data_IF_410445688298
#
_entry.id   IF_410445688298
#
_cell.length_a   1.000
_cell.length_b   1.000
_cell.length_c   1.000
_cell.angle_alpha   90.00
_cell.angle_beta   90.00
_cell.angle_gamma   90.00
#
_symmetry.space_group_name_H-M   'P 1'
#
loop_
_entity.id
_entity.type
_entity.pdbx_description
1 polymer ?
#
# COMPACT_ATOMS: atom_id res chain seq x y z
N UNK A 1 -1.10 -40.96 12.58
CA UNK A 1 -0.88 -40.86 11.44
C UNK A 1 -0.67 -38.91 11.38
N UNK A 2 -0.10 -38.31 11.30
CA UNK A 2 -0.42 -36.36 11.47
C UNK A 2 -0.21 -36.45 9.63
N UNK A 3 -1.17 -36.18 8.81
CA UNK A 3 -1.55 -35.57 7.42
C UNK A 3 -1.06 -34.04 7.78
N UNK A 4 0.41 -33.66 7.39
CA UNK A 4 0.71 -32.33 7.00
C UNK A 4 0.47 -32.26 5.62
N UNK A 5 -0.41 -31.20 5.35
CA UNK A 5 -0.59 -30.66 3.84
C UNK A 5 0.79 -30.03 3.85
N UNK A 6 1.42 -31.13 2.33
CA UNK A 6 2.61 -30.60 1.79
C UNK A 6 2.23 -29.79 0.86
N UNK A 7 2.49 -28.33 1.46
CA UNK A 7 2.87 -27.33 0.29
C UNK A 7 3.60 -27.46 -0.39
N UNK A 8 3.85 -28.10 -1.71
CA UNK A 8 4.75 -28.74 -2.25
C UNK A 8 5.77 -27.40 -2.95
N UNK A 9 6.54 -27.00 -2.03
CA UNK A 9 7.27 -25.41 -2.61
C UNK A 9 7.58 -25.52 -4.20
N UNK A 10 6.65 -24.65 -4.50
CA UNK A 10 6.67 -24.30 -5.74
C UNK A 10 8.08 -23.21 -5.24
N UNK A 11 9.14 -23.58 -6.21
CA UNK A 11 10.67 -22.92 -5.81
C UNK A 11 10.89 -21.25 -6.42
N UNK A 12 10.45 -20.23 -5.40
CA UNK A 12 9.98 -19.20 -4.91
C UNK A 12 11.36 -18.57 -4.18
N UNK A 13 12.41 -17.42 -4.69
CA UNK A 13 13.16 -17.34 -4.30
C UNK A 13 12.97 -15.91 -3.99
N UNK A 14 12.87 -15.61 -2.32
CA UNK A 14 12.58 -14.37 -1.61
C UNK A 14 14.36 -14.28 -1.55
N UNK A 15 14.18 -12.82 -1.73
CA UNK A 15 15.59 -12.24 -1.12
C UNK A 15 15.36 -10.93 -0.66
N UNK A 16 15.44 -10.61 0.52
CA UNK A 16 15.26 -9.19 1.28
C UNK A 16 16.36 -8.50 1.12
N UNK A 17 15.98 -7.30 0.87
CA UNK A 17 17.53 -6.64 0.66
C UNK A 17 17.04 -5.65 1.61
N UNK A 18 18.38 -5.63 2.16
CA UNK A 18 18.91 -4.23 3.02
C UNK A 18 20.54 -3.43 2.16
N UNK A 19 19.82 -2.34 1.33
CA UNK A 19 21.27 -1.39 1.01
C UNK A 19 21.87 -1.76 -0.59
N UNK A 20 21.90 -0.35 -1.12
CA UNK A 20 23.10 0.83 -1.44
C UNK A 20 24.09 -0.13 -2.51
N UNK A 21 23.31 -1.33 -3.23
CA UNK A 21 24.23 -2.00 -4.47
C UNK A 21 23.80 -1.31 -5.68
N UNK A 22 24.34 -0.29 -6.46
CA UNK A 22 23.44 -0.42 -8.26
C UNK A 22 22.61 -1.15 -8.57
N UNK A 23 21.51 -0.31 -8.25
CA UNK A 23 19.87 -1.42 -8.29
C UNK A 23 20.27 -2.14 -9.47
N UNK A 24 20.45 -2.24 -10.51
CA UNK A 24 20.51 -3.25 -11.46
C UNK A 24 21.75 -4.69 -11.92
N UNK A 25 22.95 -3.96 -10.47
CA UNK A 25 23.84 -4.77 -10.26
C UNK A 25 23.49 -5.78 -9.71
N UNK A 26 22.82 -5.55 -8.67
CA UNK A 26 22.10 -6.44 -7.32
C UNK A 26 21.25 -6.96 -8.16
N UNK A 27 20.46 -6.82 -8.62
CA UNK A 27 19.04 -7.80 -9.60
C UNK A 27 19.71 -8.98 -10.93
N UNK A 28 21.02 -8.51 -11.04
CA UNK A 28 21.49 -9.30 -12.13
C UNK A 28 22.49 -10.33 -11.14
N UNK A 29 22.92 -9.66 -9.93
CA UNK A 29 23.47 -10.80 -8.90
C UNK A 29 22.76 -11.77 -8.39
N UNK A 30 21.25 -11.31 -7.95
CA UNK A 30 20.64 -12.25 -7.49
C UNK A 30 19.80 -13.27 -8.98
N UNK A 31 19.75 -13.05 -9.99
CA UNK A 31 19.56 -13.91 -10.99
C UNK A 31 20.50 -14.85 -10.46
N UNK A 32 22.03 -14.89 -11.02
CA UNK A 32 23.31 -15.63 -11.20
C UNK A 32 23.21 -16.61 -9.98
N UNK A 33 23.11 -15.90 -8.35
CA UNK A 33 23.08 -16.79 -7.59
C UNK A 33 21.94 -17.66 -7.72
N UNK A 34 20.81 -17.49 -7.94
CA UNK A 34 19.50 -18.21 -8.28
C UNK A 34 18.91 -18.62 -9.57
N UNK A 35 19.27 -18.93 -11.00
CA UNK A 35 18.71 -19.04 -11.67
C UNK A 35 17.34 -19.81 -12.00
N UNK A 36 17.04 -20.61 -11.46
CA UNK A 36 16.08 -21.57 -11.48
C UNK A 36 15.05 -21.46 -10.91
N UNK A 37 14.92 -19.84 -10.24
CA UNK A 37 13.74 -20.16 -9.42
C UNK A 37 12.57 -19.07 -10.43
N UNK A 38 11.75 -19.66 -10.27
CA UNK A 38 10.55 -18.84 -11.25
C UNK A 38 9.56 -17.39 -11.28
N UNK A 39 10.16 -17.25 -9.89
CA UNK A 39 9.77 -15.57 -8.93
C UNK A 39 10.82 -15.49 -8.17
N UNK A 40 11.33 -13.87 -8.76
CA UNK A 40 11.89 -13.19 -8.13
C UNK A 40 11.75 -11.62 -7.39
N UNK A 41 11.47 -11.77 -6.20
CA UNK A 41 10.69 -10.39 -5.33
C UNK A 41 11.85 -10.00 -4.64
N UNK A 42 12.14 -8.35 -5.14
CA UNK A 42 12.51 -7.26 -4.50
C UNK A 42 11.88 -6.74 -3.50
N UNK A 43 12.15 -6.61 -2.29
CA UNK A 43 11.44 -5.54 -1.21
C UNK A 43 12.41 -4.64 -0.18
N UNK A 44 11.86 -3.45 -0.13
CA UNK A 44 12.50 -3.17 1.02
C UNK A 44 12.68 -3.46 2.17
N UNK A 45 13.68 -2.97 3.18
CA UNK A 45 13.56 -3.19 4.85
C UNK A 45 12.39 -3.33 5.67
N UNK A 46 11.35 -1.99 5.67
CA UNK A 46 10.42 -1.82 6.16
C UNK A 46 9.37 -1.52 5.47
N UNK A 47 9.44 -3.61 4.75
CA UNK A 47 8.41 -3.70 4.17
C UNK A 47 8.12 -5.01 4.56
N UNK A 48 6.67 -5.35 5.54
CA UNK A 48 5.86 -6.47 5.62
C UNK A 48 5.47 -7.63 4.36
N UNK A 49 6.19 -8.44 4.87
CA UNK A 49 5.69 -9.27 3.32
C UNK A 49 4.36 -10.74 4.09
N UNK A 50 3.17 -10.72 3.25
CA UNK A 50 2.28 -11.39 3.77
C UNK A 50 2.92 -12.86 3.19
N UNK A 51 3.46 -14.06 3.50
CA UNK A 51 4.10 -14.82 2.70
C UNK A 51 3.57 -16.01 2.20
N UNK A 52 1.92 -16.01 2.85
CA UNK A 52 1.22 -17.26 2.38
C UNK A 52 0.29 -16.91 1.48
N UNK A 53 -0.18 -15.22 1.58
CA UNK A 53 -0.88 -14.77 0.09
C UNK A 53 0.12 -14.43 -1.15
N UNK A 54 0.95 -13.69 -0.93
CA UNK A 54 2.30 -14.41 -1.99
C UNK A 54 2.26 -15.43 -2.54
N UNK A 55 2.70 -16.67 -1.87
CA UNK A 55 2.82 -17.81 -2.59
C UNK A 55 1.61 -18.01 -3.43
N UNK A 56 0.10 -18.05 -2.72
CA UNK A 56 -0.78 -18.69 -3.14
C UNK A 56 -1.13 -18.04 -4.24
N UNK A 57 -0.56 -16.27 -4.34
CA UNK A 57 -0.90 -15.77 -5.30
C UNK A 57 -0.35 -15.67 -6.69
N UNK A 58 0.84 -15.85 -6.47
CA UNK A 58 2.27 -15.75 -7.72
C UNK A 58 1.91 -17.64 -8.02
N UNK A 59 1.34 -18.59 -7.16
CA UNK A 59 0.81 -20.13 -7.72
C UNK A 59 -0.24 -20.04 -8.63
N UNK A 60 -1.25 -19.21 -8.72
CA UNK A 60 -1.85 -18.66 -9.67
C UNK A 60 -1.53 -18.33 -11.24
N UNK A 61 -0.45 -17.78 -11.16
CA UNK A 61 -0.02 -17.12 -12.19
C UNK A 61 1.06 -18.15 -13.36
N UNK A 62 1.03 -17.76 -14.56
CA UNK A 62 2.49 -18.47 -15.64
C UNK A 62 3.49 -18.17 -14.95
N UNK A 63 4.46 -18.41 -14.46
CA UNK A 63 5.55 -18.02 -14.45
C UNK A 63 6.75 -18.15 -15.61
N UNK A 64 6.11 -18.58 -16.84
CA UNK A 64 6.92 -18.90 -18.33
C UNK A 64 6.26 -17.40 -18.60
N UNK A 65 5.52 -16.57 -18.50
CA UNK A 65 4.98 -15.43 -19.23
C UNK A 65 6.05 -14.08 -18.80
N UNK A 66 6.07 -13.58 -19.30
CA UNK A 66 6.94 -12.09 -18.86
C UNK A 66 6.04 -11.06 -17.88
N UNK A 67 6.38 -11.03 -16.70
CA UNK A 67 5.68 -10.65 -15.56
C UNK A 67 6.33 -9.56 -15.09
N UNK A 68 6.36 -8.26 -15.08
CA UNK A 68 6.79 -6.95 -14.01
C UNK A 68 6.32 -6.44 -13.05
N UNK A 69 5.66 -7.15 -12.03
CA UNK A 69 4.71 -6.84 -11.43
C UNK A 69 4.74 -5.81 -10.25
N UNK A 70 4.18 -4.68 -10.21
CA UNK A 70 4.73 -3.80 -8.66
C UNK A 70 3.38 -3.09 -8.56
N UNK A 71 3.52 -1.56 -7.80
CA UNK A 71 2.50 -0.95 -7.37
C UNK A 71 3.13 0.30 -8.76
N UNK A 72 2.28 0.52 -9.38
CA UNK A 72 2.22 1.76 -10.38
C UNK A 72 2.76 2.91 -9.43
N UNK A 73 3.95 3.55 -9.89
CA UNK A 73 3.90 5.22 -9.83
C UNK A 73 4.22 5.82 -10.84
N UNK A 74 4.23 7.36 -10.96
CA UNK A 74 4.21 7.97 -12.10
C UNK A 74 5.48 9.17 -11.73
N UNK A 75 6.86 9.47 -12.40
CA UNK A 75 7.68 10.43 -12.59
C UNK A 75 7.16 11.02 -14.00
N UNK A 76 6.42 12.20 -13.71
CA UNK A 76 6.13 12.91 -15.31
C UNK A 76 5.13 11.55 -16.13
N UNK A 77 5.76 11.42 -17.25
CA UNK A 77 4.44 10.24 -17.88
C UNK A 77 4.71 8.93 -17.75
N UNK A 78 6.63 8.97 -17.15
CA UNK A 78 6.85 7.91 -17.11
C UNK A 78 6.45 6.84 -16.13
N UNK A 79 5.79 5.48 -16.20
CA UNK A 79 5.70 4.49 -14.91
C UNK A 79 6.80 3.69 -14.64
N UNK A 80 6.57 3.22 -13.26
CA UNK A 80 7.62 2.63 -12.73
C UNK A 80 7.10 1.90 -11.41
N UNK A 81 7.46 0.38 -11.12
CA UNK A 81 7.06 -0.65 -9.84
C UNK A 81 7.62 0.43 -9.04
N UNK A 82 6.86 0.91 -7.85
CA UNK A 82 7.54 1.54 -6.45
C UNK A 82 8.43 0.32 -5.96
N UNK A 83 9.23 1.06 -5.44
CA UNK A 83 10.13 0.32 -5.18
C UNK A 83 10.01 -0.56 -3.01
N UNK A 84 9.38 0.35 -2.25
CA UNK A 84 8.97 0.66 -1.74
C UNK A 84 7.39 -0.54 -0.93
N UNK A 85 6.81 -0.94 -1.91
CA UNK A 85 5.30 -1.98 -1.88
C UNK A 85 6.75 -2.79 -2.61
N UNK A 86 7.73 -3.10 -2.58
CA UNK A 86 8.28 -4.15 -3.14
C UNK A 86 7.28 -4.25 -4.98
N UNK A 87 9.05 -5.24 -5.86
CA UNK A 87 8.02 -5.84 -7.28
C UNK A 87 8.82 -7.21 -7.13
N UNK A 88 7.77 -7.42 -8.17
CA UNK A 88 8.53 -8.90 -8.69
C UNK A 88 8.49 -9.30 -10.42
N UNK A 89 9.48 -9.98 -10.42
CA UNK A 89 9.91 -10.52 -11.95
C UNK A 89 9.74 -11.70 -11.86
N UNK A 90 9.08 -12.65 -13.02
CA UNK A 90 9.07 -13.82 -13.77
C UNK A 90 10.63 -13.98 -14.08
N UNK A 91 10.98 -15.48 -14.27
CA UNK A 91 12.21 -15.70 -14.58
C UNK A 91 12.53 -15.29 -15.93
N UNK A 92 11.66 -15.03 -16.79
CA UNK A 92 12.43 -15.02 -18.19
C UNK A 92 12.90 -13.62 -18.33
N UNK A 93 12.25 -12.98 -18.04
CA UNK A 93 12.37 -11.12 -17.98
C UNK A 93 14.00 -11.04 -16.90
N UNK A 94 13.93 -11.81 -15.99
CA UNK A 94 15.00 -11.03 -14.87
C UNK A 94 15.99 -12.43 -15.78
N UNK A 95 16.40 -13.14 -16.36
CA UNK A 95 16.78 -14.02 -17.20
C UNK A 95 17.75 -12.50 -18.29
N UNK A 96 16.90 -12.19 -19.13
CA UNK A 96 17.09 -11.67 -19.96
C UNK A 96 17.38 -10.37 -19.82
N UNK A 97 17.25 -9.74 -18.83
CA UNK A 97 17.55 -8.50 -18.06
C UNK A 97 19.27 -8.73 -18.09
N UNK A 98 19.51 -10.03 -17.10
CA UNK A 98 21.18 -9.99 -16.41
C UNK A 98 21.66 -10.61 -17.77
N UNK A 99 20.97 -10.58 -18.73
CA UNK A 99 21.72 -11.16 -19.93
C UNK A 99 22.43 -9.77 -20.47
N UNK A 100 21.52 -9.06 -21.02
CA UNK A 100 21.65 -7.33 -21.78
C UNK A 100 22.19 -6.35 -20.73
N UNK A 101 22.27 -6.46 -19.57
CA UNK A 101 22.35 -5.51 -18.41
C UNK A 101 24.09 -4.84 -18.46
N UNK A 102 25.17 -6.36 -18.62
CA UNK A 102 26.60 -5.71 -18.54
C UNK A 102 26.90 -4.56 -19.90
N UNK A 103 26.01 -4.75 -21.08
CA UNK A 103 25.66 -4.11 -22.37
C UNK A 103 25.31 -2.46 -22.12
N UNK A 104 24.74 -2.55 -20.99
CA UNK A 104 23.98 -1.29 -20.70
C UNK A 104 24.22 -0.62 -19.42
N UNK A 105 25.03 -1.71 -18.33
CA UNK A 105 25.03 -0.80 -17.18
C UNK A 105 25.45 0.46 -16.84
N UNK A 106 26.56 0.93 -17.99
CA UNK A 106 27.13 2.16 -18.25
C UNK A 106 26.30 3.29 -18.68
N UNK A 107 25.18 2.94 -19.49
CA UNK A 107 23.99 4.20 -19.87
C UNK A 107 23.25 4.52 -18.56
N UNK A 108 23.01 2.91 -17.61
CA UNK A 108 21.91 3.07 -16.49
C UNK A 108 22.74 3.65 -15.44
N UNK A 109 23.94 3.45 -15.03
CA UNK A 109 24.61 4.19 -14.27
C UNK A 109 25.09 5.74 -14.19
N UNK A 110 25.06 6.01 -15.10
CA UNK A 110 25.45 7.46 -15.58
C UNK A 110 23.77 8.47 -15.40
N UNK A 111 22.49 7.49 -16.38
CA UNK A 111 21.04 8.23 -16.04
C UNK A 111 20.82 7.98 -14.30
N UNK A 112 21.23 7.45 -13.29
CA UNK A 112 21.12 7.22 -12.26
C UNK A 112 21.35 8.36 -11.37
N UNK A 113 22.72 9.19 -11.81
CA UNK A 113 23.13 9.93 -11.21
C UNK A 113 22.32 11.43 -11.24
N UNK A 114 21.25 11.64 -12.07
CA UNK A 114 20.60 12.68 -12.06
C UNK A 114 19.04 12.01 -11.76
N UNK A 115 18.70 11.28 -11.16
CA UNK A 115 17.19 10.74 -10.48
C UNK A 115 17.15 10.09 -9.15
N UNK A 116 15.81 10.33 -8.79
CA UNK A 116 16.14 10.00 -6.93
C UNK A 116 15.76 8.71 -6.72
N UNK A 117 15.93 7.34 -7.83
CA UNK A 117 15.01 5.67 -7.26
C UNK A 117 15.25 5.73 -8.36
N UNK A 118 16.26 4.30 -7.90
CA UNK A 118 17.15 2.97 -8.55
C UNK A 118 16.06 1.97 -9.17
N UNK A 119 14.77 1.97 -8.82
CA UNK A 119 13.60 0.96 -9.07
C UNK A 119 12.71 2.14 -10.20
N UNK A 120 12.77 3.59 -10.54
CA UNK A 120 12.50 3.96 -11.56
C UNK A 120 13.63 3.80 -12.55
N UNK A 121 15.03 4.13 -12.59
CA UNK A 121 16.05 3.88 -13.49
C UNK A 121 15.79 2.48 -14.13
N UNK A 122 15.46 1.65 -13.30
CA UNK A 122 15.52 0.44 -13.42
C UNK A 122 13.80 -0.14 -14.34
N UNK A 123 13.10 0.17 -13.96
CA UNK A 123 11.96 -0.06 -15.09
C UNK A 123 12.06 1.02 -16.10
N UNK A 124 12.68 1.93 -16.73
CA UNK A 124 12.59 3.02 -17.73
C UNK A 124 13.51 1.56 -18.39
N UNK A 125 14.80 1.31 -18.12
CA UNK A 125 15.61 0.08 -18.48
C UNK A 125 14.89 -0.87 -19.07
N UNK A 126 13.80 -1.87 -18.23
CA UNK A 126 12.93 -2.88 -18.79
C UNK A 126 12.28 -2.30 -19.80
N UNK A 127 11.65 -1.23 -19.73
CA UNK A 127 10.89 -0.66 -20.80
C UNK A 127 11.35 -0.34 -22.23
N UNK A 128 12.71 0.36 -21.97
CA UNK A 128 13.38 0.80 -23.60
C UNK A 128 14.21 -0.61 -24.06
N UNK A 129 14.18 -1.90 -23.05
CA UNK A 129 15.61 -2.93 -23.60
C UNK A 129 14.51 -4.10 -24.14
N UNK A 130 13.28 -4.31 -22.84
CA UNK A 130 12.51 -4.94 -23.65
C UNK A 130 11.04 -4.97 -23.90
N UNK A 131 11.01 -3.71 -23.94
CA UNK A 131 9.42 -3.45 -24.49
C UNK A 131 8.51 -4.07 -23.26
N UNK A 132 8.86 -3.93 -21.90
CA UNK A 132 8.12 -4.39 -20.68
C UNK A 132 7.99 -2.91 -19.56
N UNK A 133 6.67 -2.93 -19.73
CA UNK A 133 5.73 -2.16 -18.75
C UNK A 133 5.49 -2.27 -17.07
N UNK A 134 5.37 -1.90 -15.78
CA UNK A 134 4.72 -2.24 -14.93
C UNK A 134 3.38 -2.75 -15.23
N UNK A 135 3.28 -3.82 -14.93
CA UNK A 135 1.84 -4.26 -14.30
C UNK A 135 1.63 -3.32 -13.24
N UNK A 136 0.58 -2.89 -12.81
CA UNK A 136 0.30 -2.70 -11.66
C UNK A 136 -0.49 -3.15 -10.99
N UNK A 137 -0.22 -3.63 -9.62
CA UNK A 137 -0.98 -4.63 -8.80
C UNK A 137 -1.47 -3.83 -7.64
N UNK A 138 -1.20 -2.74 -7.95
CA UNK A 138 -2.37 -2.01 -6.48
C UNK A 138 -3.63 -2.80 -6.05
N UNK A 139 -4.11 -3.03 -5.11
CA UNK A 139 -3.61 -2.67 -3.69
C UNK A 139 -2.88 -3.83 -3.07
N UNK A 140 -2.44 -4.92 -3.62
CA UNK A 140 -1.67 -6.13 -2.76
C UNK A 140 -0.78 -6.03 -2.66
N UNK A 141 0.41 -5.35 -3.62
CA UNK A 141 1.57 -4.59 -3.45
C UNK A 141 1.04 -3.43 -2.66
N UNK A 142 1.39 -2.91 -1.40
CA UNK A 142 0.76 -2.09 -0.91
C UNK A 142 1.68 -0.82 -0.60
N UNK A 143 1.66 0.65 -1.01
CA UNK A 143 2.38 1.48 -0.61
C UNK A 143 2.19 1.87 0.86
N UNK A 144 1.20 1.46 1.72
CA UNK A 144 0.99 2.06 2.89
C UNK A 144 1.02 0.89 3.87
N UNK A 145 0.93 1.69 5.00
CA UNK A 145 1.02 0.60 6.70
C UNK A 145 -0.42 0.36 6.56
N UNK A 146 -0.68 -0.39 7.58
CA UNK A 146 -2.46 -0.81 8.09
C UNK A 146 -2.97 0.69 8.70
N UNK A 147 -2.45 1.48 9.47
CA UNK A 147 -2.59 3.25 10.53
C UNK A 147 -2.76 4.13 8.99
N UNK A 148 -1.98 4.04 7.60
CA UNK A 148 -2.64 4.85 6.79
C UNK A 148 -3.03 4.72 5.15
N UNK A 149 -3.20 2.86 5.08
CA UNK A 149 -4.06 2.53 4.23
C UNK A 149 -5.25 2.97 4.29
N UNK A 150 -6.12 3.90 3.35
CA UNK A 150 -7.79 4.00 3.02
C UNK A 150 -8.58 3.04 2.68
N UNK A 151 -9.02 2.51 3.77
CA UNK A 151 -9.89 1.08 3.92
C UNK A 151 -10.90 2.10 3.72
N UNK A 152 -11.94 1.24 2.86
CA UNK A 152 -12.98 1.32 2.18
C UNK A 152 -13.60 0.61 0.97
N UNK A 153 -14.57 1.05 0.10
CA UNK A 153 -14.94 -0.37 -1.09
C UNK A 153 -14.35 -0.58 -2.14
N UNK A 154 -12.95 -0.35 -2.59
CA UNK A 154 -12.07 -0.25 -3.19
C UNK A 154 -11.57 -1.64 -3.00
N UNK A 155 -10.85 -1.76 -1.45
CA UNK A 155 -9.84 -3.20 -1.35
C UNK A 155 -10.74 -3.91 0.05
N UNK A 156 -11.58 -4.08 0.31
CA UNK A 156 -11.57 -4.33 1.69
C UNK A 156 -11.90 -5.93 1.58
N UNK A 157 -11.80 -6.42 0.60
CA UNK A 157 -11.79 -8.22 0.42
C UNK A 157 -11.19 -8.46 -0.39
N UNK A 158 -10.01 -7.87 -0.72
CA UNK A 158 -9.04 -8.15 -1.52
C UNK A 158 -7.50 -8.32 -0.68
N UNK A 159 -7.21 -9.46 -0.92
CA UNK A 159 -5.96 -10.27 -0.38
C UNK A 159 -4.53 -8.86 -0.21
N UNK A 160 -4.02 -9.01 0.98
CA UNK A 160 -2.93 -7.53 1.28
C UNK A 160 -2.01 -8.73 0.64
N UNK A 161 -0.53 -8.38 0.09
CA UNK A 161 0.47 -8.83 0.13
C UNK A 161 1.79 -8.33 0.47
N UNK A 162 2.13 -6.76 0.63
CA UNK A 162 2.58 -6.22 1.48
C UNK A 162 2.53 -5.42 2.16
N UNK A 163 3.07 -4.73 3.08
CA UNK A 163 2.78 -3.47 3.70
C UNK A 163 3.90 -2.49 3.63
N UNK A 164 3.80 -1.57 3.53
CA UNK A 164 5.67 -0.78 3.76
C UNK A 164 5.05 0.75 4.82
N UNK A 165 6.11 0.93 4.78
CA UNK A 165 6.76 2.17 6.03
C UNK A 165 6.35 1.65 6.84
N UNK A 166 6.70 0.36 7.37
CA UNK A 166 6.47 -0.37 8.65
C UNK A 166 7.69 0.11 9.96
N UNK A 167 7.34 0.37 10.80
CA UNK A 167 8.61 0.26 11.80
C UNK A 167 8.90 -0.87 12.18
N UNK A 168 10.05 -1.29 12.83
CA UNK A 168 10.31 -2.64 13.35
C UNK A 168 9.34 -3.25 14.60
N UNK A 169 8.78 -2.07 15.21
CA UNK A 169 7.85 -3.05 16.19
C UNK A 169 6.65 -3.19 15.38
N UNK A 170 6.06 -2.50 14.68
CA UNK A 170 4.82 -2.16 13.52
C UNK A 170 4.84 -3.41 12.92
N UNK A 171 6.36 -3.91 12.33
CA UNK A 171 6.89 -5.60 11.63
C UNK A 171 6.34 -6.57 12.32
N UNK A 172 6.87 -6.20 13.95
CA UNK A 172 6.47 -7.23 14.85
C UNK A 172 5.18 -7.93 15.32
N UNK A 173 4.66 -6.34 15.23
CA UNK A 173 3.20 -6.63 15.97
C UNK A 173 2.50 -7.42 14.55
N UNK A 174 2.99 -6.82 13.40
CA UNK A 174 2.09 -7.86 12.43
C UNK A 174 2.78 -9.00 11.50
N UNK A 175 3.50 -9.39 12.34
CA UNK A 175 4.29 -10.61 12.32
C UNK A 175 2.93 -11.51 13.21
N UNK A 176 3.20 -10.98 14.52
CA UNK A 176 2.16 -11.99 15.76
C UNK A 176 0.73 -12.06 14.99
N UNK A 177 -0.11 -11.11 14.59
CA UNK A 177 -1.40 -11.19 13.59
C UNK A 177 -1.28 -12.01 12.43
N UNK A 178 -0.11 -12.40 11.82
CA UNK A 178 -0.41 -12.84 11.36
C UNK A 178 -0.22 -14.40 11.33
N UNK A 179 0.82 -14.86 12.39
CA UNK A 179 0.59 -15.98 13.16
C UNK A 179 -0.54 -16.70 13.73
N UNK A 180 -0.99 -15.63 14.26
CA UNK A 180 -2.23 -16.00 14.87
C UNK A 180 -3.17 -16.13 13.69
N UNK A 181 -3.62 -15.17 13.04
CA UNK A 181 -4.53 -15.44 12.01
C UNK A 181 -4.68 -16.97 10.75
N UNK A 182 -3.30 -17.69 10.92
CA UNK A 182 -3.19 -18.81 10.13
C UNK A 182 -3.09 -20.19 11.09
N UNK A 183 -2.57 -19.62 12.50
CA UNK A 183 -3.02 -20.81 13.36
C UNK A 183 -4.80 -21.00 13.70
N UNK A 184 -5.38 -20.13 13.51
CA UNK A 184 -6.50 -20.00 14.24
C UNK A 184 -7.27 -21.08 12.88
N UNK A 185 -6.88 -21.05 11.29
CA UNK A 185 -7.37 -21.58 10.21
C UNK A 185 -6.50 -23.48 10.29
N UNK A 186 -5.75 -23.97 11.03
CA UNK A 186 -4.87 -25.07 10.78
C UNK A 186 -5.91 -25.92 11.07
N UNK A 187 -7.29 -25.81 11.18
CA UNK A 187 -8.21 -27.07 11.71
C UNK A 187 -8.34 -27.37 10.34
N UNK A 188 -8.51 -26.30 9.46
CA UNK A 188 -8.71 -26.47 7.98
C UNK A 188 -8.30 -27.78 7.63
N UNK A 189 -8.80 -28.60 6.28
CA UNK A 189 -8.19 -29.64 5.21
C UNK A 189 -7.65 -28.91 4.30
N UNK A 190 -8.73 -27.57 4.26
CA UNK A 190 -8.68 -26.91 3.24
C UNK A 190 -6.99 -25.84 2.79
N UNK A 191 -6.76 -25.39 2.14
CA UNK A 191 -6.14 -24.26 2.02
C UNK A 191 -6.81 -22.99 2.49
N UNK A 192 -5.49 -22.28 3.42
CA UNK A 192 -6.38 -21.25 4.24
C UNK A 192 -6.82 -20.08 3.41
N UNK A 193 -7.85 -19.24 3.71
CA UNK A 193 -7.81 -18.33 2.97
C UNK A 193 -6.81 -17.46 3.10
N UNK A 194 -6.99 -16.21 2.41
CA UNK A 194 -5.62 -15.27 2.08
C UNK A 194 -6.48 -14.24 3.04
N UNK A 195 -5.15 -13.99 3.94
CA UNK A 195 -5.71 -12.42 4.52
C UNK A 195 -5.81 -11.23 3.85
N UNK A 196 -7.30 -10.66 4.27
CA UNK A 196 -7.51 -9.59 4.04
C UNK A 196 -7.56 -8.18 4.37
N UNK A 197 -8.11 -6.95 3.41
CA UNK A 197 -7.51 -5.48 4.36
C UNK A 197 -8.73 -5.69 5.02
N UNK A 198 -10.06 -6.28 5.59
CA UNK A 198 -10.80 -6.42 6.38
C UNK A 198 -10.17 -6.93 7.52
N UNK A 199 -9.86 -7.92 7.56
CA UNK A 199 -8.71 -8.56 8.52
C UNK A 199 -8.03 -7.66 9.20
N UNK A 200 -7.08 -6.53 8.47
CA UNK A 200 -5.77 -5.96 9.23
C UNK A 200 -6.90 -4.73 9.65
N UNK A 201 -7.78 -4.10 9.03
CA UNK A 201 -8.78 -2.61 9.83
C UNK A 201 -9.29 -3.41 11.02
N UNK A 202 -9.68 -4.84 11.26
CA UNK A 202 -10.71 -5.33 12.59
C UNK A 202 -9.42 -5.58 13.00
N UNK A 203 -8.03 -5.93 13.01
CA UNK A 203 -6.86 -5.80 14.16
C UNK A 203 -6.42 -4.95 14.64
N UNK A 204 -6.01 -3.58 13.64
CA UNK A 204 -5.02 -2.81 13.79
C UNK A 204 -5.89 -1.43 13.72
N UNK A 205 -7.01 -1.11 13.48
CA UNK A 205 -7.75 0.33 13.38
C UNK A 205 -9.01 -0.01 14.38
N UNK A 206 -9.83 -0.88 14.10
CA UNK A 206 -11.27 -1.09 14.59
C UNK A 206 -11.26 -0.76 16.19
N UNK A 207 -9.99 -1.55 16.99
CA UNK A 207 -9.54 -1.28 18.25
C UNK A 207 -9.76 0.34 18.35
N UNK A 208 -8.58 0.73 17.83
CA UNK A 208 -8.36 2.28 18.09
C UNK A 208 -9.18 3.38 17.59
N UNK A 209 -10.06 3.07 16.83
CA UNK A 209 -10.59 4.22 16.15
C UNK A 209 -12.05 4.88 17.27
N UNK A 210 -11.75 6.24 17.20
CA UNK A 210 -12.43 7.12 17.73
C UNK A 210 -13.08 8.13 17.07
N UNK A 211 -14.57 8.46 17.77
CA UNK A 211 -15.72 9.84 16.87
C UNK A 211 -14.87 10.87 16.39
N UNK A 212 -13.82 11.54 17.43
CA UNK A 212 -12.93 12.70 17.16
C UNK A 212 -11.55 12.17 18.06
N UNK A 213 -10.31 13.07 17.68
CA UNK A 213 -9.32 12.79 18.18
C UNK A 213 -8.35 14.43 18.09
N UNK A 214 -8.22 14.77 19.46
CA UNK A 214 -6.93 16.20 18.77
C UNK A 214 -5.77 15.73 18.92
N UNK A 215 -4.58 16.58 18.34
CA UNK A 215 -3.66 16.45 17.67
C UNK A 215 -3.28 15.14 17.16
N UNK A 216 -4.30 14.77 16.10
CA UNK A 216 -4.42 14.31 15.13
C UNK A 216 -4.68 14.27 13.54
N UNK A 217 -3.65 13.40 12.51
CA UNK A 217 -4.11 13.85 11.27
C UNK A 217 -4.37 11.97 11.07
N UNK A 218 -5.68 11.77 10.49
CA UNK A 218 -6.73 11.26 9.99
C UNK A 218 -6.17 10.97 8.33
N UNK A 219 -5.51 11.64 8.32
CA UNK A 219 -5.17 11.91 6.31
C UNK A 219 -6.06 12.23 5.79
N UNK A 220 -7.05 12.77 6.12
CA UNK A 220 -8.84 13.34 5.34
C UNK A 220 -7.76 13.92 4.05
N UNK A 221 -7.98 13.73 3.06
CA UNK A 221 -7.40 14.47 1.63
C UNK A 221 -8.19 13.96 0.40
N UNK A 222 -9.51 13.90 0.45
CA UNK A 222 -10.44 13.80 -1.22
C UNK A 222 -10.71 15.20 -1.26
N UNK A 223 -11.22 15.58 -0.64
CA UNK A 223 -11.94 17.31 -0.69
C UNK A 223 -11.49 17.87 0.50
N UNK A 224 -11.44 19.37 -0.27
CA UNK A 224 -10.55 20.05 0.31
C UNK A 224 -11.34 21.80 0.40
N UNK A 225 -11.92 22.24 1.45
CA UNK A 225 -12.71 23.58 1.81
C UNK A 225 -11.63 24.19 3.12
N UNK A 226 -11.29 25.31 2.08
CA UNK A 226 -9.90 26.49 3.15
C UNK A 226 -10.81 27.85 2.59
N UNK A 227 -10.80 28.42 3.18
CA UNK A 227 -10.92 30.46 2.49
C UNK A 227 -10.85 30.67 1.32
N UNK A 228 -9.76 30.23 0.54
CA UNK A 228 -8.95 29.92 -1.29
C UNK A 228 -9.64 29.07 -1.85
N UNK A 229 -10.38 28.19 -1.28
CA UNK A 229 -11.14 27.35 -2.44
C UNK A 229 -12.65 27.52 -2.23
N UNK A 230 -12.87 27.69 -1.40
CA UNK A 230 -14.26 28.14 -1.14
C UNK A 230 -14.68 29.54 -2.37
N UNK A 231 -13.72 30.89 -1.69
CA UNK A 231 -13.90 32.10 -3.06
C UNK A 231 -13.86 31.32 -3.65
N UNK A 232 -12.66 30.69 -4.20
CA UNK A 232 -12.39 30.04 -6.05
C UNK A 232 -14.10 29.41 -6.20
N UNK A 233 -14.48 28.77 -5.83
CA UNK A 233 -15.72 27.88 -6.19
C UNK A 233 -17.05 28.06 -5.64
N UNK A 234 -17.06 29.35 -5.31
CA UNK A 234 -18.29 29.70 -4.70
C UNK A 234 -19.74 29.57 -4.94
N UNK A 235 -19.98 29.77 -5.96
CA UNK A 235 -20.95 29.82 -7.23
C UNK A 235 -21.39 27.59 -7.52
N UNK A 236 -20.61 26.88 -6.99
CA UNK A 236 -20.86 25.29 -6.98
C UNK A 236 -21.14 25.00 -5.24
N UNK A 237 -20.70 25.32 -4.52
CA UNK A 237 -20.53 24.98 -3.07
C UNK A 237 -21.99 25.52 -2.34
N UNK A 238 -22.76 24.71 -1.29
CA UNK A 238 -24.13 24.40 -0.57
C UNK A 238 -23.08 25.35 0.49
N UNK A 239 -24.06 25.95 1.04
CA UNK A 239 -24.11 26.94 2.38
C UNK A 239 -23.14 26.32 3.04
N UNK A 240 -23.00 24.85 3.52
CA UNK A 240 -22.41 24.19 4.42
C UNK A 240 -21.36 24.10 4.28
N UNK A 241 -20.74 23.67 3.48
CA UNK A 241 -19.41 23.24 2.28
C UNK A 241 -18.99 25.28 2.20
N UNK A 242 -19.48 26.32 2.04
CA UNK A 242 -18.75 27.46 2.03
C UNK A 242 -18.04 27.66 3.45
N UNK A 243 -18.71 27.38 4.52
CA UNK A 243 -18.41 27.63 5.62
C UNK A 243 -17.54 26.31 6.55
N UNK A 244 -17.89 25.10 5.84
CA UNK A 244 -16.63 23.94 6.13
C UNK A 244 -15.15 24.30 6.88
N UNK A 245 -14.88 25.29 6.25
CA UNK A 245 -13.45 25.92 6.33
C UNK A 245 -12.95 26.60 7.92
N UNK A 246 -14.23 26.99 8.07
CA UNK A 246 -14.33 28.11 9.78
C UNK A 246 -13.91 27.09 11.27
N UNK A 247 -14.57 25.94 11.07
CA UNK A 247 -14.31 25.05 12.50
C UNK A 247 -14.28 23.85 12.08
N UNK A 248 -13.74 22.61 13.38
CA UNK A 248 -13.82 21.78 13.37
C UNK A 248 -14.94 20.98 12.99
N UNK A 249 -16.10 21.62 14.12
CA UNK A 249 -17.57 21.05 13.84
C UNK A 249 -18.25 21.80 12.65
N UNK A 250 -17.87 22.58 11.59
CA UNK A 250 -18.40 23.03 10.04
C UNK A 250 -17.61 21.87 9.51
N UNK A 251 -16.56 21.59 9.67
CA UNK A 251 -16.27 20.63 9.09
C UNK A 251 -16.80 18.83 9.15
N UNK A 252 -17.72 18.71 10.36
CA UNK A 252 -18.21 17.62 10.56
C UNK A 252 -20.09 17.80 10.01
N UNK A 253 -19.88 18.49 10.32
CA UNK A 253 -21.40 18.98 9.91
C UNK A 253 -21.14 19.05 7.76
N UNK A 254 -20.06 19.35 7.17
CA UNK A 254 -20.23 19.09 5.92
C UNK A 254 -19.88 17.37 5.31
N UNK A 255 -19.19 16.67 6.21
CA UNK A 255 -18.71 15.37 6.26
C UNK A 255 -20.38 14.30 6.38
N UNK A 256 -20.78 15.09 7.23
CA UNK A 256 -22.28 14.75 7.43
C UNK A 256 -23.28 14.67 6.04
N UNK A 257 -23.88 16.21 5.78
CA UNK A 257 -24.46 16.25 4.97
C UNK A 257 -23.87 15.50 3.28
N UNK A 258 -22.38 14.96 3.48
CA UNK A 258 -21.79 14.14 2.17
C UNK A 258 -21.84 12.97 2.59
N UNK A 259 -22.96 12.12 1.76
CA UNK A 259 -23.39 10.69 2.44
C UNK A 259 -22.29 9.62 2.09
N UNK A 260 -21.21 10.11 1.49
CA UNK A 260 -20.02 9.32 0.97
C UNK A 260 -18.75 8.99 1.96
N UNK A 261 -18.79 10.46 2.94
CA UNK A 261 -17.32 10.41 3.81
C UNK A 261 -17.92 10.06 4.56
N UNK A 262 -16.53 8.79 5.18
CA UNK A 262 -16.48 8.75 6.04
C UNK A 262 -15.23 9.09 7.30
N UNK A 263 -14.82 10.26 6.82
CA UNK A 263 -13.55 10.91 7.82
C UNK A 263 -13.50 12.06 7.43
N UNK A 264 -13.24 13.13 8.06
CA UNK A 264 -12.62 14.40 7.81
C UNK A 264 -11.77 15.17 8.75
N UNK A 265 -11.33 15.68 8.63
CA UNK A 265 -9.96 16.75 9.26
C UNK A 265 -10.14 18.31 9.63
N UNK A 266 -9.40 18.65 10.24
CA UNK A 266 -9.39 19.75 10.23
C UNK A 266 -8.06 20.71 10.92
N UNK A 267 -7.89 21.25 10.29
CA UNK A 267 -6.03 21.80 10.91
C UNK A 267 -6.04 23.57 9.45
N UNK A 268 -5.35 24.01 10.04
CA UNK A 268 -5.13 25.61 9.83
C UNK A 268 -6.15 26.03 8.80
N UNK A 269 -7.23 26.26 9.42
CA UNK A 269 -8.66 27.27 8.47
C UNK A 269 -9.20 25.88 7.45
N UNK A 270 -8.67 25.16 7.27
CA UNK A 270 -8.69 24.25 6.34
C UNK A 270 -9.83 22.61 6.76
N UNK A 271 -10.79 22.61 6.11
CA UNK A 271 -11.26 21.09 6.28
C UNK A 271 -10.99 20.01 4.95
N UNK A 272 -10.94 19.39 5.45
CA UNK A 272 -10.72 18.01 5.02
C UNK A 272 -11.39 16.74 4.82
N UNK A 273 -12.29 16.34 4.09
CA UNK A 273 -12.83 14.93 3.84
C UNK A 273 -12.32 14.02 3.12
N UNK A 274 -13.24 12.58 3.45
CA UNK A 274 -12.33 11.41 2.69
C UNK A 274 -13.29 10.43 2.80
N UNK A 275 -13.64 9.59 1.17
CA UNK A 275 -14.58 8.81 1.30
C UNK A 275 -14.19 7.42 1.27
N UNK A 276 -12.58 7.11 1.50
CA UNK A 276 -11.96 6.20 2.78
C UNK A 276 -11.95 6.71 3.94
N UNK A 277 -11.18 5.69 5.17
CA UNK A 277 -11.28 5.51 6.77
C UNK A 277 -9.88 5.33 6.74
N UNK A 278 -9.19 5.66 7.46
CA UNK A 278 -7.85 5.88 7.81
C UNK A 278 -7.39 5.98 9.39
N UNK A 279 -6.52 5.44 9.81
CA UNK A 279 -6.67 6.13 11.54
C UNK A 279 -4.80 7.08 11.48
N UNK A 280 -4.34 7.01 10.60
CA UNK A 280 -3.66 8.34 10.23
C UNK A 280 -2.67 8.42 11.33
N UNK A 281 -2.10 9.47 12.00
CA UNK A 281 -0.79 9.55 12.92
C UNK A 281 -0.94 10.78 13.50
N UNK A 282 -0.04 10.50 14.59
CA UNK A 282 -0.44 11.34 15.82
C UNK A 282 0.97 12.82 15.42
N UNK A 283 0.04 14.22 15.68
CA UNK A 283 1.05 15.62 15.74
C UNK A 283 1.33 16.03 16.98
N UNK A 284 2.69 16.71 16.96
CA UNK A 284 3.04 17.46 17.73
C UNK A 284 1.60 18.57 18.09
N UNK A 285 0.90 18.65 19.50
CA UNK A 285 0.01 19.57 19.76
C UNK A 285 0.59 21.19 20.14
N UNK A 286 1.37 21.96 19.68
CA UNK A 286 1.30 23.15 19.66
C UNK A 286 1.56 24.83 18.22
N UNK A 287 0.98 24.99 18.17
CA UNK A 287 0.04 25.97 19.48
C UNK A 287 -1.36 25.59 19.01
N UNK A 288 -2.10 26.04 20.09
CA UNK A 288 -3.90 25.66 20.17
C UNK A 288 -4.64 26.03 18.43
N UNK A 289 -4.39 26.99 18.72
CA UNK A 289 -4.33 27.55 17.27
C UNK A 289 -4.48 27.26 16.26
N UNK A 290 -3.29 26.11 16.15
CA UNK A 290 -2.56 24.95 14.99
C UNK A 290 -3.37 23.49 15.00
N UNK A 291 -4.09 23.30 16.29
CA UNK A 291 -4.08 22.05 16.36
C UNK A 291 -5.05 21.05 14.95
N UNK A 292 -3.86 20.09 15.07
CA UNK A 292 -4.81 19.25 14.06
C UNK A 292 -6.14 17.91 14.65
N UNK A 293 -7.27 18.19 14.00
CA UNK A 293 -8.28 18.11 14.51
C UNK A 293 -8.65 16.96 13.45
N UNK A 294 -8.69 15.45 13.94
CA UNK A 294 -9.39 14.20 13.24
C UNK A 294 -10.83 13.80 13.83
N UNK A 295 -11.62 13.54 12.80
CA UNK A 295 -12.81 12.79 12.94
C UNK A 295 -13.50 11.37 12.50
N UNK A 296 -13.91 11.02 12.53
CA UNK A 296 -14.46 9.66 11.81
C UNK A 296 -16.24 9.29 11.80
N UNK A 297 -16.85 9.12 11.00
CA UNK A 297 -18.34 8.62 10.88
C UNK A 297 -18.75 7.62 11.03
N UNK A 298 -17.75 6.98 13.02
CA UNK A 298 -17.82 5.54 13.42
C UNK A 298 -19.56 4.99 12.98
N UNK A 299 -20.48 5.59 13.38
CA UNK A 299 -22.24 4.68 12.73
C UNK A 299 -21.65 4.53 11.42
N UNK A 300 -21.22 5.13 10.75
CA UNK A 300 -22.00 5.52 8.93
C UNK A 300 -20.73 4.15 9.04
N UNK A 301 -19.49 4.05 8.95
CA UNK A 301 -18.42 2.96 9.07
C UNK A 301 -19.23 2.15 9.85
N UNK A 302 -19.66 1.67 10.32
CA UNK A 302 -20.06 0.30 11.04
C UNK A 302 -21.23 -0.32 10.22
N UNK A 303 -22.07 0.86 10.10
CA UNK A 303 -23.27 0.23 9.13
C UNK A 303 -22.70 -0.07 7.29
N UNK A 304 -21.66 0.51 6.98
CA UNK A 304 -21.12 0.51 5.53
C UNK A 304 -19.97 -1.42 6.03
N UNK A 305 -19.58 -1.44 7.16
CA UNK A 305 -18.78 -2.67 7.07
C UNK A 305 -19.99 -3.75 7.52
N UNK A 306 -20.96 -3.60 8.10
CA UNK A 306 -21.92 -4.59 8.07
C UNK A 306 -22.97 -4.92 6.48
N UNK A 307 -23.18 -4.07 6.40
CA UNK A 307 -23.70 -3.71 4.66
C UNK A 307 -22.86 -4.92 3.69
N UNK A 308 -21.27 -4.47 3.77
CA UNK A 308 -20.44 -5.65 2.92
C UNK A 308 -20.81 -6.89 3.41
N UNK A 309 -20.80 -7.00 5.19
CA UNK A 309 -20.42 -8.36 5.36
C UNK A 309 -19.01 -8.79 5.16
N UNK A 310 -19.23 -10.77 4.82
CA UNK A 310 -18.09 -11.37 5.27
C UNK A 310 -17.52 -11.41 4.28
N UNK A 311 -16.11 -11.43 4.13
CA UNK A 311 -15.52 -11.36 2.89
C UNK A 311 -14.97 -13.04 2.37
N UNK A 312 -15.77 -13.53 0.95
CA UNK A 312 -15.47 -14.49 0.37
C UNK A 312 -14.19 -15.07 -0.14
#
# INVERSE_FOLDING_TARGET
>A
MSNRIVLRTKKVAVKVQIGLMKHGSLIRKTFYMRPNYKWYIFIEADTYVLWPNLVQWLGSLNSSEEHFLGSLMLIGDVGFAYGGSGYILSQPVLKEFSRIFPTLSGKYDYEAKSHCCGDYIFSVALNETLGLSVKDIWPKLNTEKPYTLPFGPTHWCGPAVTMHHMSPEEISSFWEFEGDFYRSQSTLRELPRKLSFRDIYNYFVAPKLLDAREDWDNLSDDIHYSKTTTAKHDSYLSDIEKTAHQSFENCKITCEANTKCFQFRFHDGTCSISTAFKLGRARKGYPESDRWMSGWMKPRIQEWIKDIGECL
#
